data_IF_865201189833
#
_entry.id   IF_865201189833
#
_cell.length_a   1.000
_cell.length_b   1.000
_cell.length_c   1.000
_cell.angle_alpha   90.00
_cell.angle_beta   90.00
_cell.angle_gamma   90.00
#
_symmetry.space_group_name_H-M   'P 1'
#
loop_
_entity.id
_entity.type
_entity.pdbx_description
1 polymer ?
#
# COMPACT_ATOMS: atom_id res chain seq x y z
N UNK A 1 -11.63 -2.42 12.59
CA UNK A 1 -10.71 -3.85 12.96
C UNK A 1 -9.48 -4.13 13.85
N UNK A 2 -9.43 -4.83 14.71
CA UNK A 2 -7.52 -5.06 15.09
C UNK A 2 -7.58 -6.35 14.98
N UNK A 3 -6.36 -6.85 14.68
CA UNK A 3 -5.54 -7.83 14.60
C UNK A 3 -6.13 -8.84 13.58
N UNK A 4 -6.69 -8.27 11.72
CA UNK A 4 -7.01 -8.87 11.07
C UNK A 4 -5.98 -9.35 10.50
N UNK A 5 -5.58 -10.51 9.64
CA UNK A 5 -4.38 -10.78 8.91
C UNK A 5 -4.74 -11.31 7.36
N UNK A 6 -4.31 -10.68 6.54
CA UNK A 6 -4.71 -11.33 5.01
C UNK A 6 -3.59 -12.22 4.54
N UNK A 7 -3.52 -13.29 3.92
CA UNK A 7 -2.65 -14.48 3.24
C UNK A 7 -3.20 -14.86 1.81
N UNK A 8 -2.18 -14.24 1.10
CA UNK A 8 -2.39 -15.11 -0.33
C UNK A 8 -1.52 -16.06 -0.78
N UNK A 9 -1.97 -16.36 -1.75
CA UNK A 9 -1.37 -17.71 -2.30
C UNK A 9 0.08 -17.14 -3.16
N UNK A 10 0.50 -15.63 -3.15
CA UNK A 10 1.76 -15.69 -3.62
C UNK A 10 2.00 -14.20 -4.03
N UNK A 11 2.99 -13.07 -4.11
CA UNK A 11 2.81 -11.87 -4.59
C UNK A 11 1.93 -11.95 -5.71
N UNK A 12 2.16 -12.57 -6.75
CA UNK A 12 2.07 -12.17 -8.11
C UNK A 12 0.78 -13.32 -8.46
N UNK A 13 -0.06 -14.22 -7.63
CA UNK A 13 -1.08 -15.25 -7.54
C UNK A 13 -2.37 -14.31 -7.26
N UNK A 14 -1.99 -13.79 -5.95
CA UNK A 14 -3.36 -12.92 -5.39
C UNK A 14 -3.17 -11.72 -5.30
N UNK A 15 -3.59 -10.50 -6.09
CA UNK A 15 -3.68 -9.62 -6.62
C UNK A 15 -5.07 -8.61 -6.02
N UNK A 16 -5.20 -7.90 -5.17
CA UNK A 16 -6.26 -6.65 -5.08
C UNK A 16 -5.78 -5.12 -5.48
N UNK A 17 -6.82 -5.29 -6.73
CA UNK A 17 -6.62 -3.52 -7.55
C UNK A 17 -7.52 -2.93 -7.57
N UNK A 18 -7.16 -1.79 -7.96
CA UNK A 18 -8.15 -0.85 -7.74
C UNK A 18 -7.39 0.18 -9.28
N UNK A 19 -8.57 1.34 -9.43
CA UNK A 19 -7.67 2.86 -9.97
C UNK A 19 -8.69 4.32 -10.02
N UNK A 20 -8.87 4.20 -8.74
CA UNK A 20 -9.17 5.74 -8.49
C UNK A 20 -8.06 6.39 -8.67
N UNK A 21 -7.91 7.89 -8.94
CA UNK A 21 -6.74 8.52 -9.01
C UNK A 21 -6.95 9.74 -9.16
N UNK A 22 -6.26 11.04 -8.30
CA UNK A 22 -6.26 12.16 -8.57
C UNK A 22 -7.15 12.87 -9.67
N UNK A 23 -6.58 12.91 -11.23
CA UNK A 23 -7.03 13.45 -11.86
C UNK A 23 -8.32 13.46 -11.86
N UNK A 24 -9.38 12.04 -12.12
CA UNK A 24 -10.65 11.75 -12.01
C UNK A 24 -11.78 12.15 -10.86
N UNK A 25 -11.13 13.20 -10.11
CA UNK A 25 -11.65 14.22 -8.97
C UNK A 25 -11.62 13.27 -7.79
N UNK A 26 -10.84 12.39 -7.55
CA UNK A 26 -10.18 11.75 -6.15
C UNK A 26 -9.14 12.45 -5.73
N UNK A 27 -9.57 13.15 -4.49
CA UNK A 27 -8.41 13.54 -3.34
C UNK A 27 -7.50 12.17 -2.94
N UNK A 28 -6.31 12.47 -2.85
CA UNK A 28 -5.28 11.25 -2.84
C UNK A 28 -5.42 10.17 -1.68
N UNK A 29 -6.07 10.86 -0.77
CA UNK A 29 -6.09 10.12 0.72
C UNK A 29 -7.46 9.25 0.75
N UNK A 30 -8.29 9.24 -0.84
CA UNK A 30 -8.97 8.51 -1.00
C UNK A 30 -8.75 7.94 -2.32
N UNK A 31 -7.84 8.12 -3.06
CA UNK A 31 -7.34 6.88 -4.43
C UNK A 31 -7.27 5.73 -4.52
N UNK A 32 -6.98 5.47 -2.64
CA UNK A 32 -6.62 4.06 -2.37
C UNK A 32 -7.05 2.68 -3.06
N UNK A 33 -6.42 2.14 -3.37
CA UNK A 33 -6.98 0.74 -3.37
C UNK A 33 -7.26 -0.54 -2.00
N UNK A 34 -6.56 0.01 -1.25
CA UNK A 34 -6.34 -0.91 0.05
C UNK A 34 -6.34 0.34 1.55
N UNK A 35 -6.87 0.15 2.38
CA UNK A 35 -6.80 1.49 3.31
C UNK A 35 -6.65 0.55 5.03
N UNK A 36 -5.39 0.02 5.40
CA UNK A 36 -5.37 -0.18 6.56
C UNK A 36 -5.12 0.88 7.66
N UNK A 37 -6.67 0.53 8.19
CA UNK A 37 -6.75 1.27 10.03
C UNK A 37 -6.73 0.95 11.38
N UNK A 38 -6.78 -0.59 10.70
CA UNK A 38 -6.87 -1.72 12.40
C UNK A 38 -5.44 -1.87 12.51
N UNK A 39 -5.38 -1.52 13.92
CA UNK A 39 -3.77 -1.86 14.70
C UNK A 39 -3.62 -3.28 14.60
N UNK A 40 -2.09 -3.83 14.37
CA UNK A 40 -1.60 -5.14 14.43
C UNK A 40 -2.45 -5.90 13.38
N UNK A 41 -2.25 -5.22 11.67
CA UNK A 41 -3.00 -5.68 11.03
C UNK A 41 -1.35 -6.44 10.00
N UNK A 42 -1.72 -7.68 9.69
CA UNK A 42 -0.46 -8.49 8.90
C UNK A 42 -1.37 -8.61 7.37
N UNK A 43 -0.36 -8.53 6.69
CA UNK A 43 -0.42 -9.23 5.02
C UNK A 43 0.66 -10.07 4.72
N UNK A 44 0.81 -10.79 3.76
CA UNK A 44 1.80 -12.03 3.57
C UNK A 44 1.42 -12.61 2.56
N UNK A 45 2.14 -12.48 1.12
CA UNK A 45 2.50 -13.23 0.32
C UNK A 45 1.02 -12.86 -0.82
N UNK A 46 0.94 -11.58 -0.83
CA UNK A 46 0.04 -10.53 -1.66
C UNK A 46 0.47 -9.75 -2.44
N UNK A 47 -0.29 -8.99 -3.26
CA UNK A 47 0.06 -7.67 -3.99
C UNK A 47 -1.11 -6.91 -3.61
N UNK A 48 -0.71 -5.82 -4.11
CA UNK A 48 -1.72 -4.39 -3.47
C UNK A 48 -1.34 -3.57 -4.64
N UNK A 49 -2.36 -3.19 -5.54
CA UNK A 49 -2.34 -2.47 -6.99
C UNK A 49 -2.92 -1.38 -7.40
N UNK A 50 -2.43 -0.17 -8.02
CA UNK A 50 -3.80 0.20 -8.52
C UNK A 50 -2.93 0.78 -9.91
N UNK A 51 -4.15 0.86 -11.08
CA UNK A 51 -3.59 0.42 -12.34
C UNK A 51 -4.06 2.13 -13.09
N UNK A 52 -4.33 3.09 -12.52
CA UNK A 52 -4.84 4.70 -13.16
C UNK A 52 -3.58 4.59 -13.97
N UNK A 53 -2.04 4.35 -13.62
CA UNK A 53 -1.57 5.21 -14.74
C UNK A 53 -0.55 6.39 -14.19
N UNK A 54 0.53 6.39 -14.99
CA UNK A 54 1.08 7.74 -14.58
C UNK A 54 0.57 9.04 -14.93
N UNK A 55 -0.01 9.33 -16.20
CA UNK A 55 -0.43 10.70 -15.84
C UNK A 55 -2.07 10.44 -15.69
N UNK A 56 -1.94 9.91 -14.49
CA UNK A 56 -3.87 10.56 -13.52
C UNK A 56 -2.87 10.98 -12.27
N UNK A 57 -1.66 11.62 -12.13
CA UNK A 57 -1.37 11.68 -11.04
C UNK A 57 -1.09 10.91 -9.81
N UNK A 58 -1.83 11.08 -8.56
CA UNK A 58 -1.64 10.44 -7.41
C UNK A 58 -2.40 9.05 -7.39
N UNK A 59 -1.85 8.10 -6.99
CA UNK A 59 -2.57 6.75 -7.84
C UNK A 59 -2.04 5.96 -6.71
N UNK A 60 -3.18 5.91 -5.39
CA UNK A 60 -2.41 4.85 -4.18
C UNK A 60 -2.96 3.63 -4.17
N UNK A 61 -1.93 2.71 -4.36
CA UNK A 61 -2.25 1.15 -3.93
C UNK A 61 -2.73 0.49 -2.51
N UNK A 62 -1.86 1.44 -1.73
CA UNK A 62 -1.75 0.27 -0.41
C UNK A 62 -1.57 2.09 0.43
N UNK A 63 -2.66 2.15 2.06
CA UNK A 63 -2.14 3.51 2.97
C UNK A 63 -2.49 2.42 4.13
N UNK A 64 -1.49 3.18 4.82
CA UNK A 64 -1.53 2.57 6.54
C UNK A 64 -1.42 3.34 7.01
N UNK A 65 -2.47 3.16 8.07
CA UNK A 65 -2.53 4.27 9.19
C UNK A 65 -3.08 3.16 10.69
N UNK A 66 -2.52 1.85 10.65
CA UNK A 66 -2.55 1.08 11.70
C UNK A 66 -1.13 0.90 12.62
N UNK A 67 -1.27 1.20 13.46
CA UNK A 67 -0.10 1.06 14.22
C UNK A 67 0.44 -1.04 14.28
N UNK A 68 1.73 -0.69 14.35
CA UNK A 68 2.32 -2.17 14.55
C UNK A 68 1.78 -3.05 13.07
N UNK A 69 1.33 -2.48 12.00
CA UNK A 69 1.29 -3.30 10.65
C UNK A 69 2.50 -4.08 10.38
N UNK A 70 2.62 -4.90 9.35
CA UNK A 70 3.61 -6.18 9.34
C UNK A 70 3.14 -6.60 7.97
N UNK A 71 3.52 -6.01 6.76
CA UNK A 71 3.93 -6.42 5.47
C UNK A 71 4.65 -7.73 5.05
N UNK A 72 4.51 -8.79 4.82
CA UNK A 72 5.86 -9.96 4.58
C UNK A 72 5.70 -10.60 3.07
N UNK A 73 6.46 -10.55 2.44
CA UNK A 73 6.66 -10.83 0.81
C UNK A 73 5.09 -10.50 0.21
N UNK A 74 5.09 -8.87 0.22
CA UNK A 74 4.15 -8.65 -0.15
C UNK A 74 4.54 -7.46 -1.49
N UNK A 75 3.42 -7.65 -2.51
CA UNK A 75 3.69 -6.16 -3.42
C UNK A 75 2.98 -5.09 -3.49
N UNK A 76 3.61 -4.35 -3.74
CA UNK A 76 2.42 -2.31 -3.94
C UNK A 76 3.14 -2.46 -5.33
N UNK A 77 2.16 -1.88 -5.71
CA UNK A 77 2.72 -1.42 -7.68
C UNK A 77 1.31 -0.48 -7.83
N UNK A 78 2.21 0.57 -8.53
CA UNK A 78 1.48 1.94 -9.10
C UNK A 78 2.47 2.47 -9.56
N UNK A 79 2.07 3.87 -9.28
CA UNK A 79 3.14 4.92 -10.38
C UNK A 79 3.18 5.56 -9.21
N UNK A 80 2.41 6.88 -9.33
CA UNK A 80 2.73 8.41 -8.13
C UNK A 80 1.80 8.45 -6.88
N UNK A 81 2.48 8.28 -5.76
CA UNK A 81 1.83 8.14 -4.40
C UNK A 81 1.50 6.41 -4.23
N UNK A 82 2.51 5.74 -4.70
CA UNK A 82 2.39 4.24 -4.54
C UNK A 82 2.09 3.32 -3.08
N UNK A 83 2.54 3.59 -2.46
CA UNK A 83 2.69 3.36 -0.76
C UNK A 83 2.54 4.82 0.03
N UNK A 84 0.97 4.89 0.66
CA UNK A 84 0.82 5.81 1.35
C UNK A 84 1.30 4.93 3.37
N UNK A 85 2.75 5.43 3.45
CA UNK A 85 2.74 5.20 4.89
C UNK A 85 2.65 6.16 5.65
N UNK A 86 1.33 6.53 6.10
CA UNK A 86 0.44 7.49 6.71
C UNK A 86 1.02 7.83 8.05
N UNK A 87 0.57 6.94 9.03
CA UNK A 87 1.45 7.30 10.46
C UNK A 87 1.75 5.91 11.27
N UNK A 88 2.21 5.94 12.61
CA UNK A 88 2.35 5.15 13.38
C UNK A 88 3.63 3.84 12.96
N UNK A 89 3.72 3.14 13.60
CA UNK A 89 5.01 2.13 13.48
C UNK A 89 4.55 1.16 12.12
N UNK A 90 5.51 0.88 11.31
CA UNK A 90 4.93 -0.28 10.27
C UNK A 90 6.44 -1.01 10.07
N UNK A 91 5.97 -1.90 9.61
CA UNK A 91 7.36 -3.27 9.39
C UNK A 91 7.10 -3.86 7.83
N UNK A 92 7.90 -3.43 6.87
CA UNK A 92 7.83 -4.10 5.45
C UNK A 92 9.27 -4.84 4.96
N UNK A 93 8.53 -6.21 5.61
CA UNK A 93 9.96 -7.20 4.67
C UNK A 93 9.85 -8.11 3.55
N UNK A 94 10.93 -8.44 2.90
CA UNK A 94 11.04 -9.20 1.82
C UNK A 94 9.49 -8.63 1.01
N UNK A 95 9.38 -7.22 0.65
CA UNK A 95 8.43 -6.77 -0.16
C UNK A 95 8.82 -5.94 -1.38
N UNK A 96 7.98 -5.71 -2.64
CA UNK A 96 8.25 -5.10 -3.49
C UNK A 96 7.89 -3.96 -3.63
N UNK A 97 8.31 -2.77 -3.72
CA UNK A 97 7.16 -1.47 -4.13
C UNK A 97 7.87 -1.14 -5.06
N UNK A 98 7.15 -0.98 -6.02
CA UNK A 98 6.89 -0.21 -7.54
C UNK A 98 6.36 1.04 -7.66
N UNK A 99 7.55 1.71 -8.37
CA UNK A 99 6.72 3.70 -9.11
C UNK A 99 7.33 4.21 -9.38
N UNK A 100 7.09 5.71 -9.55
CA UNK A 100 7.55 6.77 -10.08
C UNK A 100 7.64 7.90 -9.24
N UNK A 101 7.14 9.11 -8.54
CA UNK A 101 7.07 10.00 -7.89
C UNK A 101 6.44 9.67 -6.37
N UNK A 102 7.29 10.23 -5.52
CA UNK A 102 7.04 9.61 -4.18
C UNK A 102 6.45 8.17 -3.75
N UNK A 103 6.72 7.70 -4.81
CA UNK A 103 6.23 5.99 -4.64
C UNK A 103 6.18 5.37 -2.91
N UNK A 104 7.22 5.92 -1.99
CA UNK A 104 6.77 5.62 -0.65
C UNK A 104 6.89 6.95 0.15
N UNK A 105 5.35 7.13 0.62
CA UNK A 105 5.46 8.63 1.23
C UNK A 105 4.91 8.71 2.91
N UNK A 106 4.98 9.75 3.33
CA UNK A 106 4.81 10.07 4.46
C UNK A 106 5.12 9.95 5.97
N UNK A 107 3.94 10.46 6.95
CA UNK A 107 5.32 10.38 8.43
C UNK A 107 5.24 9.21 9.14
N UNK A 108 5.16 8.00 8.66
CA UNK A 108 5.15 6.91 9.48
C UNK A 108 6.30 6.96 10.20
N UNK A 109 6.28 5.57 11.54
CA UNK A 109 7.76 5.02 11.68
C UNK A 109 8.00 4.32 11.23
N UNK A 110 8.94 3.80 9.86
CA UNK A 110 8.23 2.84 8.96
C UNK A 110 10.26 2.28 9.02
N UNK A 111 9.98 1.08 8.76
CA UNK A 111 11.03 0.07 8.53
C UNK A 111 10.93 -0.75 7.47
N UNK A 112 11.88 -0.52 6.01
CA UNK A 112 12.07 -1.52 5.04
C UNK A 112 13.37 -2.23 5.29
N UNK A 113 13.25 -4.05 5.63
CA UNK A 113 14.28 -4.60 5.75
C UNK A 113 14.23 -5.86 4.06
N UNK A 114 15.50 -6.12 4.29
CA UNK A 114 15.98 -7.14 3.11
C UNK A 114 15.52 -6.49 1.39
#
# INVERSE_FOLDING_TARGET
>A
MSNVVFIGDGLNKTTITGRLNFIDDTSTFKTTTVAVIGTKFIAKDIGFENTAGAIKHQVVALKVQGDQAIFHSCQMDGYQDTLYAHSHRQFYRDCIVTGTVDYIFSNSATVFQN
#
